data_IF_650709381140
#
_entry.id   IF_650709381140
#
_cell.length_a   1.000
_cell.length_b   1.000
_cell.length_c   1.000
_cell.angle_alpha   90.00
_cell.angle_beta   90.00
_cell.angle_gamma   90.00
#
_symmetry.space_group_name_H-M   'P 1'
#
loop_
_entity.id
_entity.type
_entity.pdbx_description
1 polymer ?
#
# COMPACT_ATOMS: atom_id res chain seq x y z
N UNK A 1 9.06 -8.73 -75.46
CA UNK A 1 9.56 -7.84 -74.23
C UNK A 1 8.29 -7.94 -73.11
N UNK A 2 8.75 -8.66 -72.26
CA UNK A 2 7.90 -8.97 -71.49
C UNK A 2 8.43 -7.81 -70.04
N UNK A 3 6.91 -6.57 -69.49
CA UNK A 3 8.01 -5.63 -68.37
C UNK A 3 7.51 -6.45 -67.56
N UNK A 4 8.19 -6.86 -66.06
CA UNK A 4 7.67 -7.28 -65.03
C UNK A 4 7.98 -6.06 -64.16
N UNK A 5 6.84 -5.90 -63.45
CA UNK A 5 6.57 -5.00 -62.84
C UNK A 5 6.94 -5.33 -61.43
N UNK A 6 7.74 -5.21 -60.71
CA UNK A 6 7.89 -5.78 -58.70
C UNK A 6 7.13 -4.14 -58.13
N UNK A 7 6.09 -4.99 -57.76
CA UNK A 7 5.14 -4.76 -56.50
C UNK A 7 5.85 -4.43 -55.50
N UNK A 8 6.84 -3.78 -54.39
CA UNK A 8 7.88 -3.56 -53.49
C UNK A 8 6.57 -3.18 -52.33
N UNK A 9 5.80 -4.08 -51.47
CA UNK A 9 4.86 -4.27 -50.25
C UNK A 9 6.18 -3.50 -49.76
N UNK A 10 6.06 -2.69 -49.32
CA UNK A 10 6.25 -2.04 -47.75
C UNK A 10 5.52 -2.58 -47.09
N UNK A 11 5.91 -3.39 -45.85
CA UNK A 11 4.63 -3.82 -44.90
C UNK A 11 5.34 -2.61 -43.48
N UNK A 12 4.66 -1.39 -43.53
CA UNK A 12 4.80 -0.60 -42.44
C UNK A 12 5.01 -1.95 -40.89
N UNK A 13 5.63 -2.22 -40.67
CA UNK A 13 6.12 -2.71 -38.68
C UNK A 13 5.96 -0.95 -38.24
N UNK A 14 4.50 -0.67 -37.69
CA UNK A 14 4.02 0.02 -36.55
C UNK A 14 4.79 -0.60 -35.46
N UNK A 15 6.15 -0.07 -35.17
CA UNK A 15 6.42 -0.13 -33.96
C UNK A 15 5.51 0.78 -33.05
N UNK A 16 4.87 -0.18 -32.37
CA UNK A 16 3.71 0.90 -30.62
C UNK A 16 5.04 1.03 -29.45
N UNK A 17 5.45 2.08 -30.11
CA UNK A 17 6.08 3.07 -29.02
C UNK A 17 4.97 2.93 -27.40
N UNK A 18 5.59 1.70 -27.03
CA UNK A 18 4.53 2.39 -25.82
C UNK A 18 5.61 3.09 -24.58
N UNK A 19 5.10 3.82 -24.27
CA UNK A 19 5.15 4.92 -23.52
C UNK A 19 5.52 4.10 -22.32
N UNK A 20 6.50 4.34 -21.39
CA UNK A 20 6.69 3.94 -20.07
C UNK A 20 5.90 4.99 -18.91
N UNK A 21 5.04 4.02 -18.02
CA UNK A 21 4.05 4.85 -16.81
C UNK A 21 4.63 4.78 -15.26
N UNK A 22 4.25 5.76 -14.44
CA UNK A 22 4.42 5.63 -12.93
C UNK A 22 2.92 4.74 -12.87
N UNK A 23 3.22 3.69 -12.35
CA UNK A 23 1.68 2.25 -12.16
C UNK A 23 1.56 2.34 -10.79
N UNK A 24 0.33 2.22 -9.89
CA UNK A 24 -0.09 2.58 -8.97
C UNK A 24 -1.04 1.81 -8.41
N UNK A 25 -1.52 1.27 -7.21
CA UNK A 25 -2.31 0.81 -6.65
C UNK A 25 -2.77 1.61 -5.84
N UNK A 26 -4.04 2.51 -5.41
CA UNK A 26 -4.80 3.19 -4.57
C UNK A 26 -5.63 2.29 -3.87
N UNK A 27 -5.52 2.10 -2.41
CA UNK A 27 -6.42 0.86 -1.85
C UNK A 27 -6.79 2.13 -1.25
N UNK A 28 -8.26 1.43 -0.57
CA UNK A 28 -9.52 2.92 0.01
C UNK A 28 -9.51 1.71 1.12
N UNK A 29 -9.87 1.67 2.45
CA UNK A 29 -11.02 0.57 3.21
C UNK A 29 -12.25 1.42 3.61
N UNK A 30 -12.74 1.04 3.47
CA UNK A 30 -14.01 0.93 3.59
C UNK A 30 -14.79 0.03 4.79
N UNK A 31 -15.87 0.92 5.17
CA UNK A 31 -16.70 0.09 6.11
C UNK A 31 -18.01 0.66 5.67
N UNK A 32 -19.34 -0.22 5.30
CA UNK A 32 -20.54 0.08 4.39
C UNK A 32 -20.38 1.73 3.74
N UNK A 33 -19.23 1.31 2.60
CA UNK A 33 -19.24 2.13 1.51
C UNK A 33 -18.14 3.76 2.33
N UNK A 34 -18.47 3.68 3.12
CA UNK A 34 -17.57 5.19 3.75
C UNK A 34 -16.23 5.07 4.24
N UNK A 35 -14.79 5.63 3.98
CA UNK A 35 -14.20 6.09 3.97
C UNK A 35 -13.93 5.43 5.84
N UNK A 36 -13.01 4.32 6.19
CA UNK A 36 -12.77 3.71 7.55
C UNK A 36 -11.22 4.88 8.12
N UNK A 37 -11.79 5.32 9.15
CA UNK A 37 -11.15 6.31 9.76
C UNK A 37 -10.68 5.38 11.30
N UNK A 38 -9.45 5.05 11.51
CA UNK A 38 -8.95 4.37 12.62
C UNK A 38 -9.43 5.39 13.99
N UNK A 39 -9.58 4.48 14.87
CA UNK A 39 -10.74 5.61 16.55
C UNK A 39 -12.15 5.77 16.20
N UNK A 40 -12.30 5.60 14.69
CA UNK A 40 -14.01 5.86 15.07
C UNK A 40 -14.77 5.01 14.50
N UNK A 41 -15.91 5.34 15.58
CA UNK A 41 -16.83 4.42 15.90
C UNK A 41 -17.77 3.67 14.27
N UNK A 42 -17.86 2.68 13.76
CA UNK A 42 -18.52 2.09 12.77
C UNK A 42 -19.38 0.52 13.46
N UNK A 43 -20.22 0.76 12.46
CA UNK A 43 -20.94 -0.83 12.37
C UNK A 43 -20.67 -2.07 11.48
N UNK A 44 -20.53 -2.97 11.86
CA UNK A 44 -20.30 -4.37 10.86
C UNK A 44 -21.33 -4.60 10.14
N UNK A 45 -21.24 -5.58 9.47
CA UNK A 45 -22.32 -6.32 8.09
C UNK A 45 -23.80 -6.80 9.34
N UNK A 46 -23.31 -7.04 10.76
CA UNK A 46 -24.10 -7.70 11.76
C UNK A 46 -24.66 -6.75 12.60
N UNK A 47 -24.47 -5.07 12.59
CA UNK A 47 -24.89 -4.25 13.48
C UNK A 47 -23.81 -4.34 14.77
N UNK A 48 -22.89 -4.85 14.77
CA UNK A 48 -22.05 -4.62 15.71
C UNK A 48 -21.08 -3.39 15.93
N UNK A 49 -21.31 -2.53 16.60
CA UNK A 49 -20.33 -1.57 16.76
C UNK A 49 -19.09 -1.80 17.03
N UNK A 50 -18.36 -1.04 16.35
CA UNK A 50 -17.03 -1.15 16.91
C UNK A 50 -15.82 0.29 16.35
N UNK A 51 -14.89 0.05 16.87
CA UNK A 51 -13.93 1.37 16.17
C UNK A 51 -12.24 0.00 16.02
N UNK A 52 -11.42 0.68 15.26
CA UNK A 52 -10.17 0.00 15.06
C UNK A 52 -9.21 1.19 15.56
N UNK A 53 -7.78 0.32 16.50
CA UNK A 53 -6.61 0.94 17.10
C UNK A 53 -5.75 0.79 15.32
N UNK A 54 -5.66 -0.43 14.69
CA UNK A 54 -4.66 -0.69 14.01
C UNK A 54 -5.34 -1.99 12.80
N UNK A 55 -5.10 -2.01 11.55
CA UNK A 55 -5.08 -2.34 10.55
C UNK A 55 -3.76 -2.60 9.27
N UNK A 56 -3.23 -3.08 9.94
CA UNK A 56 -2.39 -3.86 8.75
C UNK A 56 -1.84 -4.96 8.04
N UNK A 57 -1.66 -4.78 6.89
CA UNK A 57 -1.68 -6.26 6.09
C UNK A 57 -0.60 -6.09 5.61
N UNK A 58 -0.06 -7.06 4.94
CA UNK A 58 1.22 -7.56 3.67
C UNK A 58 0.14 -7.62 2.10
N UNK A 59 0.94 -7.10 1.31
CA UNK A 59 0.12 -7.29 -0.36
C UNK A 59 1.59 -8.16 -1.03
N UNK A 60 1.89 -9.12 -1.53
CA UNK A 60 2.94 -9.69 -1.96
C UNK A 60 2.66 -10.85 -3.33
N UNK A 61 3.43 -11.20 -3.93
CA UNK A 61 3.18 -12.19 -5.36
C UNK A 61 2.31 -11.76 -6.26
N UNK A 62 2.72 -10.50 -6.35
CA UNK A 62 1.81 -9.57 -7.38
C UNK A 62 2.78 -9.79 -8.70
N UNK A 63 1.44 -10.05 -9.86
CA UNK A 63 1.28 -10.37 -11.02
C UNK A 63 0.38 -9.10 -11.80
N UNK A 64 0.84 -8.33 -12.60
CA UNK A 64 -0.30 -7.51 -13.51
C UNK A 64 -0.63 -7.86 -14.78
N UNK A 65 -1.67 -8.01 -15.35
CA UNK A 65 -2.51 -8.68 -16.54
C UNK A 65 -2.69 -7.27 -17.12
N UNK A 66 -1.98 -6.98 -18.44
CA UNK A 66 -1.94 -5.89 -19.21
C UNK A 66 -1.58 -6.02 -20.62
N UNK A 67 -2.03 -4.96 -21.47
CA UNK A 67 -2.24 -4.91 -22.78
C UNK A 67 -2.20 -6.18 -23.89
N UNK A 68 -3.51 -6.44 -23.78
CA UNK A 68 -4.05 -7.99 -24.34
C UNK A 68 -3.43 -9.38 -23.70
N UNK A 69 -3.03 -9.41 -21.94
CA UNK A 69 -3.25 -10.80 -21.52
C UNK A 69 -1.50 -10.96 -21.42
N UNK A 70 -0.78 -9.86 -21.58
CA UNK A 70 0.78 -9.67 -20.84
C UNK A 70 0.66 -9.85 -19.34
N UNK A 71 1.81 -10.64 -19.03
CA UNK A 71 1.90 -11.02 -17.33
C UNK A 71 2.77 -10.17 -17.01
N UNK A 72 3.23 -9.40 -16.04
CA UNK A 72 3.93 -8.33 -15.38
C UNK A 72 4.37 -9.00 -14.19
N UNK A 73 5.39 -9.96 -14.01
CA UNK A 73 5.83 -10.64 -12.40
C UNK A 73 6.58 -9.05 -11.74
N UNK A 74 6.09 -9.09 -10.66
CA UNK A 74 5.98 -7.85 -9.68
C UNK A 74 6.15 -9.13 -8.07
N UNK A 75 6.54 -10.15 -8.29
CA UNK A 75 6.21 -11.10 -7.17
C UNK A 75 7.56 -10.85 -6.27
N UNK A 76 8.15 -10.63 -6.47
CA UNK A 76 9.47 -10.33 -5.48
C UNK A 76 9.53 -8.82 -4.64
N UNK A 77 8.29 -8.00 -4.88
CA UNK A 77 7.88 -7.30 -4.51
C UNK A 77 6.98 -7.33 -3.22
N UNK A 78 7.08 -6.80 -1.80
CA UNK A 78 6.33 -6.92 -1.18
C UNK A 78 5.94 -5.43 -0.34
N UNK A 79 4.15 -5.49 -0.35
CA UNK A 79 3.99 -3.74 0.80
C UNK A 79 3.49 -3.91 1.83
N UNK A 80 4.02 -2.89 2.52
CA UNK A 80 3.01 -3.29 3.74
C UNK A 80 1.89 -1.73 3.64
N UNK A 81 0.72 -2.41 4.01
CA UNK A 81 -0.06 -1.38 3.65
C UNK A 81 -0.66 -1.17 5.02
N UNK A 82 -0.83 0.02 5.40
CA UNK A 82 -1.12 0.51 6.73
C UNK A 82 -2.11 1.93 6.55
N UNK A 83 -3.09 2.13 7.70
CA UNK A 83 -4.07 3.27 7.88
C UNK A 83 -3.66 4.41 7.19
N UNK A 84 -2.20 4.55 7.47
CA UNK A 84 -1.61 5.52 6.53
C UNK A 84 -1.09 5.94 5.37
N UNK A 85 -0.77 4.72 4.64
CA UNK A 85 0.15 3.91 3.52
C UNK A 85 -0.86 3.33 2.68
N UNK A 86 -1.68 3.72 1.58
CA UNK A 86 -2.24 3.12 0.32
C UNK A 86 -2.34 3.06 -0.42
N UNK A 87 -1.13 3.58 -0.91
CA UNK A 87 -1.20 4.05 -1.95
C UNK A 87 0.49 3.32 -2.64
N UNK A 88 0.29 2.45 -3.33
CA UNK A 88 1.48 1.11 -3.66
C UNK A 88 1.57 1.89 -4.94
N UNK A 89 3.24 2.44 -5.27
CA UNK A 89 4.27 2.23 -6.35
C UNK A 89 4.57 1.36 -6.69
N UNK A 90 4.10 0.46 -8.02
CA UNK A 90 4.74 -0.71 -8.76
C UNK A 90 5.68 -0.25 -9.27
N UNK A 91 6.28 0.84 -9.81
CA UNK A 91 7.17 1.40 -10.52
C UNK A 91 6.82 2.02 -12.30
N UNK A 92 8.01 2.71 -12.95
CA UNK A 92 7.64 3.13 -14.35
C UNK A 92 7.93 1.99 -15.23
N UNK A 93 7.08 1.66 -15.48
CA UNK A 93 6.32 0.25 -16.09
C UNK A 93 6.24 0.45 -17.84
N UNK A 94 6.20 -0.47 -18.71
CA UNK A 94 6.02 -0.45 -20.05
C UNK A 94 4.47 -1.24 -20.54
N UNK A 95 3.36 -0.21 -19.34
CA UNK A 95 1.82 -0.84 -19.49
C UNK A 95 1.40 0.56 -19.98
N UNK A 96 0.40 0.46 -20.69
CA UNK A 96 -0.75 1.00 -20.96
C UNK A 96 -2.08 0.65 -20.79
N UNK A 97 -2.52 -0.45 -20.11
CA UNK A 97 -3.79 -0.65 -19.80
C UNK A 97 -3.70 -2.09 -18.76
N UNK A 98 -4.39 -2.08 -17.59
CA UNK A 98 -4.38 -2.87 -16.93
C UNK A 98 -5.95 -3.87 -16.91
N UNK A 99 -5.72 -5.00 -17.11
CA UNK A 99 -6.58 -5.94 -16.64
C UNK A 99 -7.18 -6.49 -15.66
N UNK A 100 -5.78 -6.91 -15.29
CA UNK A 100 -6.38 -7.89 -13.49
C UNK A 100 -4.80 -7.60 -13.04
N UNK A 101 -5.25 -7.39 -12.02
CA UNK A 101 -4.28 -7.89 -10.43
C UNK A 101 -4.35 -8.72 -10.02
N UNK A 102 -3.25 -9.69 -9.82
CA UNK A 102 -2.95 -11.28 -9.04
C UNK A 102 -2.08 -10.33 -7.65
N UNK A 103 -2.54 -10.95 -6.44
CA UNK A 103 -1.42 -11.17 -5.21
C UNK A 103 -2.03 -11.66 -4.17
N UNK A 104 -1.37 -11.54 -3.39
CA UNK A 104 -1.72 -13.06 -2.06
C UNK A 104 -1.50 -11.07 -0.60
N UNK A 105 -2.77 -11.82 -0.07
CA UNK A 105 -1.93 -11.09 2.02
C UNK A 105 -1.67 -11.95 2.46
N UNK A 106 -0.34 -11.38 2.80
CA UNK A 106 0.56 -12.05 3.57
C UNK A 106 1.87 -11.58 2.96
N UNK A 107 2.76 -12.87 3.66
CA UNK A 107 5.01 -12.92 3.10
C UNK A 107 4.42 -14.18 2.92
N UNK A 108 4.97 -14.57 1.39
CA UNK A 108 4.81 -15.50 1.16
C UNK A 108 6.34 -16.58 1.75
N UNK A 109 6.14 -18.08 1.80
CA UNK A 109 7.06 -18.51 2.36
C UNK A 109 8.58 -18.25 2.51
N UNK A 110 8.94 -18.60 0.93
CA UNK A 110 10.09 -17.93 1.04
C UNK A 110 11.07 -17.01 1.49
N UNK A 111 10.26 -16.08 1.96
CA UNK A 111 10.52 -14.37 2.71
C UNK A 111 10.23 -15.01 3.91
N UNK A 112 9.23 -16.16 4.58
CA UNK A 112 8.87 -15.95 5.86
C UNK A 112 9.35 -17.34 6.86
N UNK A 113 10.82 -17.94 5.98
CA UNK A 113 11.23 -19.14 6.47
C UNK A 113 11.62 -18.88 7.97
N UNK A 114 11.64 -19.73 8.75
CA UNK A 114 12.02 -18.93 10.35
C UNK A 114 12.95 -19.57 10.82
N UNK A 115 13.52 -21.35 10.12
CA UNK A 115 14.30 -22.22 10.49
C UNK A 115 15.27 -22.49 9.64
N UNK A 116 16.61 -23.47 9.77
CA UNK A 116 17.82 -23.78 8.90
C UNK A 116 18.41 -22.91 8.65
N UNK A 117 19.37 -23.13 7.55
CA UNK A 117 20.10 -22.15 6.32
C UNK A 117 19.23 -21.06 5.86
N UNK A 118 18.24 -21.11 5.44
CA UNK A 118 17.16 -20.17 4.79
C UNK A 118 15.94 -19.39 5.86
N UNK A 119 16.77 -19.29 7.31
CA UNK A 119 16.05 -18.65 8.01
C UNK A 119 16.16 -17.02 7.87
N UNK A 120 15.20 -16.11 7.65
CA UNK A 120 14.93 -14.67 7.71
C UNK A 120 15.35 -14.09 8.74
N UNK A 121 16.50 -13.48 8.40
CA UNK A 121 16.88 -12.45 9.41
C UNK A 121 16.43 -10.74 9.29
N UNK A 122 15.56 -10.83 9.70
CA UNK A 122 14.99 -9.15 9.67
C UNK A 122 15.55 -8.18 10.11
N UNK A 123 16.82 -8.29 10.43
CA UNK A 123 17.76 -7.48 10.98
C UNK A 123 18.32 -6.72 9.99
N UNK A 124 18.30 -7.76 8.59
CA UNK A 124 19.14 -7.45 7.16
C UNK A 124 18.26 -6.59 6.48
N UNK A 125 17.33 -6.33 6.52
CA UNK A 125 16.29 -5.52 5.79
C UNK A 125 16.38 -3.47 6.61
N UNK A 126 16.56 -3.04 5.12
CA UNK A 126 16.39 -1.57 6.04
C UNK A 126 15.67 -1.21 6.53
N UNK A 127 15.58 -0.07 7.17
CA UNK A 127 14.75 0.94 8.19
C UNK A 127 14.09 1.56 7.11
N UNK A 128 12.67 0.81 7.14
CA UNK A 128 11.56 1.30 5.94
C UNK A 128 11.13 0.47 5.03
N UNK A 129 11.98 -0.43 5.16
CA UNK A 129 11.64 -1.91 3.98
C UNK A 129 10.27 -2.58 4.77
N UNK A 130 9.41 -2.94 3.33
CA UNK A 130 8.17 -3.60 4.51
C UNK A 130 8.54 -4.78 5.10
N UNK A 131 9.22 -5.47 5.18
CA UNK A 131 9.57 -6.54 6.11
C UNK A 131 10.99 -6.06 7.47
N UNK A 132 11.32 -5.06 7.28
CA UNK A 132 11.99 -4.25 8.54
C UNK A 132 11.03 -4.63 9.73
N UNK A 133 11.80 -4.29 10.75
CA UNK A 133 10.92 -3.77 12.27
C UNK A 133 9.98 -3.10 11.72
N UNK A 134 8.41 -3.45 12.31
CA UNK A 134 7.52 -2.30 12.54
C UNK A 134 6.52 -2.28 13.76
N UNK A 135 6.00 -1.12 13.54
CA UNK A 135 5.20 -1.38 15.10
C UNK A 135 3.88 -0.38 14.71
N UNK A 136 2.72 -0.88 15.30
CA UNK A 136 3.02 -2.27 15.60
C UNK A 136 3.84 -3.62 14.64
N UNK A 137 4.73 -4.19 15.69
CA UNK A 137 4.98 -5.18 15.40
C UNK A 137 4.55 -6.74 14.13
N UNK A 138 5.07 -6.40 13.11
CA UNK A 138 4.43 -7.41 11.89
C UNK A 138 5.48 -8.83 11.90
N UNK A 139 6.38 -9.09 12.82
CA UNK A 139 6.82 -10.06 12.53
C UNK A 139 7.06 -10.38 13.98
N UNK A 140 7.16 -11.96 14.64
CA UNK A 140 6.56 -12.64 15.59
C UNK A 140 7.67 -13.45 15.73
N UNK A 141 9.04 -13.11 15.44
CA UNK A 141 10.07 -13.87 16.07
C UNK A 141 10.16 -15.16 15.08
N UNK A 142 10.95 -16.13 15.80
CA UNK A 142 11.39 -17.27 14.85
C UNK A 142 10.66 -18.32 15.02
N UNK A 143 9.75 -18.44 15.51
CA UNK A 143 8.71 -19.46 15.20
C UNK A 143 7.46 -19.18 13.92
N UNK A 144 7.63 -18.45 14.56
CA UNK A 144 5.35 -17.62 13.83
C UNK A 144 6.12 -16.88 12.67
N UNK A 145 7.40 -16.21 12.71
CA UNK A 145 7.59 -15.54 11.28
C UNK A 145 6.63 -14.02 11.30
N UNK A 146 6.34 -13.69 9.67
CA UNK A 146 5.51 -12.47 9.99
C UNK A 146 4.34 -12.44 9.89
N UNK A 147 3.67 -11.70 10.70
CA UNK A 147 1.85 -11.66 10.54
C UNK A 147 1.40 -11.83 8.99
N UNK A 148 0.21 -12.28 8.49
CA UNK A 148 0.13 -11.93 7.19
C UNK A 148 -0.69 -11.07 7.22
N UNK A 149 -1.54 -10.45 8.39
CA UNK A 149 -2.52 -9.23 8.64
C UNK A 149 -2.47 -9.14 10.00
N UNK A 150 -2.50 -8.06 10.81
CA UNK A 150 -2.87 -7.47 12.18
C UNK A 150 -4.56 -6.77 12.01
N UNK A 151 -5.12 -7.07 12.75
CA UNK A 151 -6.42 -6.33 13.08
C UNK A 151 -7.16 -6.15 14.41
N UNK A 152 -7.04 -4.88 14.95
CA UNK A 152 -7.81 -4.82 16.42
C UNK A 152 -8.31 -3.86 16.51
N UNK A 153 -9.31 -3.67 17.96
CA UNK A 153 -9.50 -2.45 18.54
C UNK A 153 -10.79 -2.90 19.00
N UNK A 154 -11.62 -2.23 19.22
CA UNK A 154 -12.83 -2.46 20.48
C UNK A 154 -14.41 -2.61 19.89
N UNK A 155 -14.88 -3.17 20.56
CA UNK A 155 -16.19 -3.56 19.81
C UNK A 155 -17.34 -4.05 20.99
N UNK A 156 -19.08 -3.41 20.68
CA UNK A 156 -19.81 -3.32 21.71
C UNK A 156 -20.16 -4.75 21.88
N UNK A 157 -19.71 -5.61 23.26
CA UNK A 157 -19.99 -6.60 23.05
C UNK A 157 -21.70 -6.77 24.33
N UNK A 158 -22.07 -5.55 24.83
CA UNK A 158 -23.38 -5.26 25.43
C UNK A 158 -24.84 -4.84 24.68
N UNK A 159 -24.05 -4.53 23.38
CA UNK A 159 -25.27 -3.90 22.34
C UNK A 159 -25.96 -2.22 23.04
N UNK A 160 -24.90 -1.77 23.65
CA UNK A 160 -25.13 -0.27 24.25
C UNK A 160 -24.84 1.25 23.43
N UNK A 161 -24.05 0.37 22.08
CA UNK A 161 -23.52 1.27 20.89
C UNK A 161 -22.23 1.51 21.43
N UNK A 162 -21.79 1.03 22.67
CA UNK A 162 -20.09 1.72 22.68
C UNK A 162 -19.60 0.52 22.70
N UNK A 163 -18.18 0.65 21.87
CA UNK A 163 -17.40 -0.06 21.90
C UNK A 163 -16.55 -0.29 23.19
N UNK A 164 -16.51 -1.74 23.96
CA UNK A 164 -15.82 -2.01 25.26
C UNK A 164 -15.28 -3.26 25.15
N UNK A 165 -15.11 -4.40 24.69
CA UNK A 165 -14.32 -5.33 24.19
C UNK A 165 -12.97 -5.11 23.45
N UNK A 166 -12.09 -5.46 23.56
CA UNK A 166 -11.10 -5.59 23.03
C UNK A 166 -11.30 -6.93 22.25
N UNK A 167 -10.51 -6.69 20.89
CA UNK A 167 -10.46 -7.57 19.99
C UNK A 167 -9.20 -7.39 18.97
N UNK A 168 -8.28 -8.88 18.59
CA UNK A 168 -7.60 -8.40 18.22
C UNK A 168 -7.07 -9.73 17.34
N UNK A 169 -6.57 -9.61 15.92
CA UNK A 169 -6.70 -11.11 15.18
C UNK A 169 -5.58 -10.65 14.15
N UNK A 170 -4.39 -11.61 14.94
CA UNK A 170 -2.91 -11.45 14.06
C UNK A 170 -3.04 -12.81 13.47
N UNK A 171 -2.92 -12.82 12.37
CA UNK A 171 -3.56 -13.81 11.04
C UNK A 171 -1.68 -14.62 10.84
N UNK A 172 -1.63 -15.50 10.79
CA UNK A 172 -0.23 -16.47 10.73
C UNK A 172 -0.35 -17.17 9.70
N UNK A 173 0.74 -18.20 9.51
CA UNK A 173 1.17 -19.64 8.75
C UNK A 173 0.97 -19.50 7.31
N UNK A 174 1.64 -19.94 5.80
CA UNK A 174 1.69 -20.55 4.90
C UNK A 174 0.52 -20.83 4.39
N UNK A 175 -0.57 -21.51 5.40
CA UNK A 175 -1.90 -21.76 4.94
C UNK A 175 -2.66 -20.75 4.55
N UNK A 176 -2.68 -19.49 5.37
CA UNK A 176 -3.58 -18.44 4.95
C UNK A 176 -2.33 -17.61 4.19
N UNK A 177 -1.90 -17.76 3.31
CA UNK A 177 -1.33 -17.18 1.84
C UNK A 177 -1.94 -17.55 0.92
N UNK A 178 -2.97 -17.07 0.68
CA UNK A 178 -3.76 -16.97 -0.38
C UNK A 178 -3.89 -16.00 -1.45
N UNK A 179 -3.62 -16.45 -2.84
CA UNK A 179 -4.27 -15.84 -3.78
C UNK A 179 -5.20 -15.30 -4.80
N UNK A 180 -5.32 -13.91 -4.75
CA UNK A 180 -6.35 -13.20 -5.16
C UNK A 180 -6.13 -12.55 -6.35
N UNK A 181 -7.22 -12.68 -7.36
CA UNK A 181 -7.35 -12.30 -8.52
C UNK A 181 -8.38 -11.16 -8.38
N UNK A 182 -8.29 -10.19 -8.80
CA UNK A 182 -9.19 -8.55 -9.25
C UNK A 182 -8.83 -8.53 -10.44
N UNK A 183 -9.90 -8.15 -11.30
CA UNK A 183 -10.38 -7.83 -12.55
C UNK A 183 -10.04 -6.42 -12.54
N UNK A 184 -9.51 -6.16 -13.71
CA UNK A 184 -10.20 -4.33 -13.72
C UNK A 184 -10.41 -3.96 -15.18
N UNK A 185 -11.47 -3.53 -14.75
CA UNK A 185 -12.59 -2.85 -15.85
C UNK A 185 -12.13 -1.85 -16.11
N UNK A 186 -11.23 -0.95 -15.43
CA UNK A 186 -11.28 0.42 -15.50
C UNK A 186 -9.79 1.00 -15.16
N UNK A 187 -8.87 1.54 -15.51
CA UNK A 187 -7.85 2.63 -15.10
C UNK A 187 -7.87 4.06 -15.12
N UNK A 188 -7.41 4.47 -14.47
CA UNK A 188 -7.10 5.93 -14.74
C UNK A 188 -5.80 6.30 -15.03
N UNK A 189 -6.15 7.01 -16.22
CA UNK A 189 -4.63 7.16 -17.04
C UNK A 189 -4.65 8.95 -17.20
N UNK A 190 -3.66 9.38 -16.51
CA UNK A 190 -2.72 10.57 -16.84
C UNK A 190 -1.53 11.15 -17.51
N UNK A 191 -0.75 11.98 -17.43
CA UNK A 191 0.05 12.23 -18.44
C UNK A 191 1.26 11.17 -17.68
N UNK A 192 1.62 10.31 -18.16
CA UNK A 192 2.82 9.31 -17.45
C UNK A 192 2.28 8.68 -16.13
N UNK A 193 1.29 8.40 -16.04
CA UNK A 193 0.38 8.10 -14.86
C UNK A 193 -0.52 6.65 -15.20
N UNK A 194 -0.50 5.92 -14.30
CA UNK A 194 -2.11 4.55 -14.46
C UNK A 194 -2.24 4.31 -13.27
N UNK A 195 -3.28 4.44 -12.69
CA UNK A 195 -3.40 4.00 -11.31
C UNK A 195 -5.03 3.34 -11.02
N UNK A 196 -4.49 2.53 -10.35
CA UNK A 196 -5.91 1.37 -10.70
C UNK A 196 -6.20 1.15 -8.91
N UNK A 197 -7.52 2.14 -8.70
CA UNK A 197 -8.39 2.09 -7.58
C UNK A 197 -8.82 0.82 -6.85
N UNK A 198 -9.23 0.32 -5.86
CA UNK A 198 -9.56 -0.60 -5.05
C UNK A 198 -9.95 -0.26 -3.78
N UNK A 199 -11.33 -0.51 -3.65
CA UNK A 199 -12.09 -0.61 -1.91
C UNK A 199 -10.99 -2.29 -1.41
N UNK A 200 -10.89 -1.78 -0.30
CA UNK A 200 -10.98 -2.86 1.00
C UNK A 200 -11.95 -2.79 1.49
N UNK A 201 -12.98 -3.32 1.59
CA UNK A 201 -14.21 -3.68 2.52
C UNK A 201 -13.60 -4.41 3.54
N UNK A 202 -13.38 -3.40 4.72
CA UNK A 202 -12.81 -3.96 6.23
C UNK A 202 -14.46 -4.87 6.80
N UNK A 203 -15.79 -4.13 6.87
CA UNK A 203 -16.71 -4.82 7.29
C UNK A 203 -17.00 -6.02 6.82
N UNK A 204 -16.68 -6.33 5.34
CA UNK A 204 -16.91 -7.70 4.61
C UNK A 204 -15.52 -8.70 5.30
N UNK A 205 -14.39 -8.10 5.01
CA UNK A 205 -13.57 -9.05 5.46
C UNK A 205 -13.66 -9.31 6.43
N UNK A 206 -14.27 -8.98 7.52
CA UNK A 206 -14.78 -9.09 9.25
C UNK A 206 -16.25 -10.22 8.90
N UNK A 207 -16.69 -10.27 7.85
CA UNK A 207 -17.90 -11.23 7.73
C UNK A 207 -17.76 -12.93 8.57
N UNK A 208 -18.91 -12.87 9.81
CA UNK A 208 -18.68 -14.25 10.15
C UNK A 208 -17.53 -14.23 11.74
N UNK A 209 -17.09 -13.02 11.83
CA UNK A 209 -15.92 -12.82 13.10
C UNK A 209 -16.27 -12.52 14.03
N UNK A 210 -16.53 -13.01 15.38
CA UNK A 210 -17.95 -12.36 16.62
C UNK A 210 -16.74 -11.55 17.10
N UNK A 211 -16.62 -10.24 16.17
CA UNK A 211 -15.39 -9.04 17.02
C UNK A 211 -15.62 -8.83 18.48
N UNK A 212 -17.01 -8.97 18.88
CA UNK A 212 -17.69 -8.64 20.36
C UNK A 212 -17.15 -9.76 21.26
N UNK A 213 -16.89 -10.91 21.39
CA UNK A 213 -16.49 -11.76 21.83
C UNK A 213 -15.42 -12.53 21.36
N UNK A 214 -14.58 -12.10 20.71
CA UNK A 214 -13.39 -13.51 19.88
C UNK A 214 -12.37 -13.17 20.92
N UNK A 215 -11.97 -11.80 21.38
CA UNK A 215 -10.85 -10.88 22.59
C UNK A 215 -9.37 -11.24 21.28
N UNK A 216 -8.46 -11.96 21.90
CA UNK A 216 -7.10 -11.87 21.82
C UNK A 216 -7.02 -13.66 20.60
N UNK A 217 -7.25 -13.57 19.53
CA UNK A 217 -6.77 -14.42 18.37
C UNK A 217 -5.17 -14.60 17.58
N UNK A 218 -4.35 -15.51 17.71
CA UNK A 218 -3.49 -15.08 17.15
C UNK A 218 -3.01 -16.51 16.50
N UNK A 219 -2.76 -16.64 15.15
CA UNK A 219 -2.29 -18.13 14.69
C UNK A 219 -2.80 -18.33 13.48
N UNK A 220 -2.59 -19.71 13.14
CA UNK A 220 -3.72 -20.13 12.11
C UNK A 220 -4.67 -20.76 11.39
N UNK A 221 -5.00 -20.78 12.45
CA UNK A 221 -7.06 -21.41 12.76
C UNK A 221 -7.91 -20.43 13.45
N UNK A 222 -8.98 -21.34 13.05
CA UNK A 222 -10.85 -20.64 13.51
C UNK A 222 -10.80 -18.93 12.75
N UNK A 223 -11.13 -18.17 13.74
CA UNK A 223 -11.24 -16.28 12.89
C UNK A 223 -10.26 -16.11 11.76
N UNK A 224 -8.94 -16.68 12.58
CA UNK A 224 -8.10 -16.09 11.53
C UNK A 224 -7.70 -16.92 10.27
N UNK A 225 -8.14 -18.43 10.16
CA UNK A 225 -8.47 -19.11 8.63
C UNK A 225 -9.22 -18.45 8.24
N UNK A 226 -10.85 -17.98 9.23
CA UNK A 226 -11.85 -17.28 8.65
C UNK A 226 -11.32 -15.99 7.48
N UNK A 227 -11.05 -15.36 8.52
CA UNK A 227 -10.81 -13.61 8.14
C UNK A 227 -9.60 -14.12 6.66
N UNK A 228 -9.25 -14.62 6.33
CA UNK A 228 -8.08 -14.75 5.57
C UNK A 228 -9.19 -15.88 3.74
N UNK A 229 -9.93 -16.45 4.64
CA UNK A 229 -10.93 -17.29 3.77
C UNK A 229 -12.19 -16.49 2.89
N UNK A 230 -12.41 -15.58 3.71
CA UNK A 230 -13.49 -14.08 3.17
C UNK A 230 -12.78 -13.36 2.09
N UNK A 231 -11.36 -13.40 2.13
CA UNK A 231 -10.58 -12.76 0.76
C UNK A 231 -11.26 -13.31 -0.33
N UNK A 232 -11.09 -14.59 -0.53
CA UNK A 232 -11.25 -15.24 -1.67
C UNK A 232 -12.88 -15.47 -1.92
N UNK A 233 -13.77 -15.97 -0.68
CA UNK A 233 -14.80 -16.18 -0.68
C UNK A 233 -15.69 -14.52 -1.23
N UNK A 234 -15.55 -13.67 -0.71
CA UNK A 234 -16.59 -12.24 -0.80
C UNK A 234 -15.39 -11.37 -1.20
N UNK A 235 -16.45 -10.00 -1.58
CA UNK A 235 -15.74 -8.76 -2.27
C UNK A 235 -15.14 -7.99 -1.05
N UNK A 236 -14.08 -8.28 -0.88
CA UNK A 236 -12.68 -7.89 0.35
C UNK A 236 -12.38 -6.64 -0.60
N UNK A 237 -11.75 -7.66 -1.92
CA UNK A 237 -11.15 -6.38 -2.82
C UNK A 237 -12.03 -5.84 -4.22
N UNK A 238 -12.41 -4.80 -4.14
CA UNK A 238 -13.11 -4.37 -5.50
C UNK A 238 -12.60 -3.45 -5.76
N UNK A 239 -13.07 -3.18 -7.28
CA UNK A 239 -12.25 -1.73 -8.09
C UNK A 239 -13.30 -0.81 -7.75
N UNK A 240 -12.47 0.15 -7.08
CA UNK A 240 -13.60 1.39 -6.93
C UNK A 240 -14.05 1.69 -8.27
N UNK A 241 -14.80 2.26 -8.71
CA UNK A 241 -15.36 2.62 -10.03
C UNK A 241 -15.98 4.31 -9.44
N UNK A 242 -15.77 4.84 -8.71
CA UNK A 242 -16.19 6.15 -7.94
C UNK A 242 -14.95 6.81 -8.96
N UNK A 243 -15.40 7.73 -9.95
CA UNK A 243 -15.07 9.17 -10.67
C UNK A 243 -14.94 10.08 -9.39
N UNK A 244 -15.71 10.03 -8.02
CA UNK A 244 -15.52 11.35 -7.05
C UNK A 244 -14.13 10.96 -6.29
N UNK A 245 -13.55 10.06 -6.23
CA UNK A 245 -12.24 10.01 -5.85
C UNK A 245 -11.18 11.25 -7.31
N UNK A 246 -11.88 10.98 -8.27
CA UNK A 246 -11.12 11.77 -9.36
C UNK A 246 -11.63 13.47 -8.83
N UNK A 247 -12.66 13.17 -8.58
CA UNK A 247 -12.65 15.22 -8.56
C UNK A 247 -12.61 15.94 -7.29
N UNK A 248 -12.14 14.76 -6.36
CA UNK A 248 -11.25 15.19 -4.87
C UNK A 248 -9.73 14.48 -4.09
N UNK A 249 -9.24 14.02 -6.33
CA UNK A 249 -7.64 13.78 -5.63
C UNK A 249 -7.34 15.62 -6.29
N UNK A 250 -7.47 16.49 -5.22
CA UNK A 250 -6.28 17.08 -5.13
C UNK A 250 -5.02 15.92 -4.96
N UNK A 251 -4.55 15.81 -6.63
CA UNK A 251 -2.99 15.71 -6.26
C UNK A 251 -3.24 15.26 -5.20
N UNK A 252 -2.43 14.20 -4.99
CA UNK A 252 -1.83 13.83 -3.57
C UNK A 252 -0.57 14.67 -3.24
N UNK A 253 -0.05 15.71 -3.17
CA UNK A 253 1.10 15.84 -3.15
C UNK A 253 2.19 15.53 -2.93
N UNK A 254 3.12 14.66 -3.99
CA UNK A 254 3.81 14.21 -4.15
C UNK A 254 5.15 14.75 -3.69
N UNK A 255 5.72 13.87 -2.21
CA UNK A 255 7.36 14.46 -2.83
C UNK A 255 8.30 13.17 -3.05
N UNK A 256 9.14 13.47 -3.33
CA UNK A 256 10.08 13.09 -4.26
C UNK A 256 11.91 13.43 -3.95
N UNK A 257 12.43 12.58 -3.64
CA UNK A 257 14.26 13.09 -3.74
C UNK A 257 15.30 12.14 -4.66
N UNK A 258 15.98 12.86 -5.10
CA UNK A 258 17.42 12.54 -5.82
C UNK A 258 18.22 12.96 -5.08
N UNK A 259 19.13 12.08 -5.27
CA UNK A 259 20.60 12.00 -4.82
C UNK A 259 21.59 12.23 -5.62
N UNK A 260 22.52 13.37 -5.43
CA UNK A 260 23.62 13.13 -6.59
C UNK A 260 25.24 13.90 -6.03
N UNK A 261 26.06 12.71 -5.67
CA UNK A 261 27.11 12.92 -4.88
C UNK A 261 26.71 13.15 -3.56
N UNK A 262 27.32 14.50 -2.83
CA UNK A 262 26.86 14.49 -1.34
C UNK A 262 25.86 15.63 -1.01
N UNK A 263 24.89 15.38 -2.44
CA UNK A 263 23.81 16.67 -2.35
C UNK A 263 22.44 15.63 -2.48
N UNK A 264 21.21 16.00 -2.02
CA UNK A 264 19.94 15.60 -1.55
C UNK A 264 19.32 17.01 -2.26
N UNK A 265 18.49 16.22 -3.18
CA UNK A 265 17.13 17.25 -3.62
C UNK A 265 15.99 16.35 -3.19
N UNK A 266 15.15 17.75 -2.36
CA UNK A 266 13.99 16.54 -1.95
C UNK A 266 12.82 17.54 -2.84
N UNK A 267 11.52 17.20 -3.48
CA UNK A 267 11.04 17.54 -4.64
C UNK A 267 9.85 17.70 -4.27
N UNK A 268 8.73 18.50 -4.18
CA UNK A 268 7.25 18.81 -4.24
C UNK A 268 6.36 19.17 -5.44
N UNK A 269 4.87 18.23 -5.31
CA UNK A 269 4.39 18.85 -6.32
C UNK A 269 2.74 18.81 -5.74
N UNK A 270 1.96 19.78 -5.68
CA UNK A 270 0.52 19.72 -5.56
C UNK A 270 0.43 19.09 -4.44
N UNK A 271 0.99 19.92 -3.24
CA UNK A 271 0.61 19.86 -1.30
C UNK A 271 0.19 20.81 -1.51
N UNK A 272 -1.45 20.64 -1.05
CA UNK A 272 -2.15 22.07 -0.79
C UNK A 272 -2.23 22.19 0.42
N UNK A 273 -1.81 23.55 0.95
CA UNK A 273 -1.90 24.59 2.38
C UNK A 273 -0.21 24.05 3.19
N UNK A 274 0.45 23.51 2.07
CA UNK A 274 1.98 23.47 2.54
C UNK A 274 2.65 24.57 3.73
N UNK A 275 2.97 24.52 4.32
CA UNK A 275 3.59 26.44 4.72
C UNK A 275 5.34 25.93 5.63
N UNK A 276 5.26 24.74 6.34
CA UNK A 276 6.88 24.43 6.18
C UNK A 276 7.34 22.90 6.18
N UNK A 277 8.40 22.40 6.20
CA UNK A 277 8.71 21.08 6.45
C UNK A 277 9.92 21.18 7.82
N UNK A 278 10.14 19.71 8.21
CA UNK A 278 11.33 19.80 9.38
C UNK A 278 11.86 18.75 8.53
N UNK A 279 13.52 18.53 9.09
CA UNK A 279 14.19 17.56 8.35
C UNK A 279 14.45 16.40 9.86
N UNK A 280 14.14 15.31 9.75
CA UNK A 280 14.63 14.84 11.29
C UNK A 280 15.09 13.39 10.75
N UNK A 281 16.67 13.37 11.99
CA UNK A 281 16.84 11.80 12.05
C UNK A 281 16.65 10.76 12.86
N UNK A 282 16.82 9.96 12.91
CA UNK A 282 16.33 8.43 13.03
C UNK A 282 15.88 8.92 14.68
N UNK A 283 16.91 9.54 15.55
CA UNK A 283 16.26 9.45 16.74
C UNK A 283 15.36 10.84 17.34
N UNK A 284 14.84 11.13 16.27
CA UNK A 284 13.41 12.34 15.97
C UNK A 284 14.06 13.42 16.32
N UNK A 285 15.44 13.89 16.34
CA UNK A 285 15.85 15.29 16.34
C UNK A 285 15.88 15.90 15.11
N UNK A 286 15.12 17.09 15.16
CA UNK A 286 15.30 18.03 14.17
C UNK A 286 16.53 18.37 14.07
N UNK A 287 16.95 18.46 12.40
CA UNK A 287 18.26 18.70 11.59
C UNK A 287 18.19 19.85 10.72
N UNK A 288 16.76 19.99 10.13
CA UNK A 288 16.80 21.55 9.37
C UNK A 288 15.45 21.42 9.53
N UNK A 289 14.99 23.33 9.19
CA UNK A 289 13.35 23.27 9.44
C UNK A 289 13.28 24.41 8.25
N UNK A 290 12.38 24.71 7.32
CA UNK A 290 11.87 25.71 6.49
C UNK A 290 11.02 26.26 6.08
N UNK A 291 10.62 27.44 5.97
CA UNK A 291 9.14 27.61 5.57
C UNK A 291 9.44 27.07 3.80
N UNK A 292 7.93 26.98 3.24
CA UNK A 292 7.86 26.83 1.65
C UNK A 292 6.41 27.51 1.80
N UNK A 293 6.11 28.33 0.65
CA UNK A 293 5.13 29.11 0.05
C UNK A 293 4.47 28.51 -1.36
N UNK A 294 5.34 27.97 -1.72
CA UNK A 294 4.50 27.01 -3.22
C UNK A 294 4.09 25.97 -2.95
N UNK A 295 3.43 25.45 -3.59
CA UNK A 295 2.76 24.36 -3.65
C UNK A 295 3.66 23.39 -4.82
N UNK A 296 4.44 24.03 -5.46
CA UNK A 296 5.26 23.15 -6.20
C UNK A 296 6.92 23.58 -6.17
N UNK A 297 7.58 22.71 -5.77
CA UNK A 297 9.16 23.29 -5.34
C UNK A 297 10.13 22.30 -5.06
N UNK A 298 11.17 22.67 -4.98
CA UNK A 298 12.18 22.18 -3.95
C UNK A 298 13.38 22.53 -3.06
N UNK A 299 14.04 21.60 -2.11
CA UNK A 299 14.93 22.18 -1.73
C UNK A 299 16.09 21.68 -1.80
N UNK A 300 17.28 21.79 -1.59
CA UNK A 300 18.65 21.34 -1.85
C UNK A 300 19.40 21.19 -0.22
N UNK A 301 20.28 20.05 -0.02
CA UNK A 301 20.87 19.93 1.15
C UNK A 301 22.03 19.03 0.81
N UNK A 302 22.88 20.47 1.12
CA UNK A 302 24.51 20.01 0.69
C UNK A 302 25.27 19.60 1.84
N UNK A 303 26.58 18.69 2.18
CA UNK A 303 27.60 18.35 3.04
C UNK A 303 26.36 17.56 3.87
N UNK A 304 25.67 16.91 3.83
CA UNK A 304 24.85 16.30 4.97
C UNK A 304 25.48 15.25 5.62
N UNK A 305 25.63 14.80 6.35
CA UNK A 305 26.29 13.06 7.30
C UNK A 305 25.55 11.93 6.53
N UNK A 306 26.18 10.86 6.43
CA UNK A 306 25.72 9.88 5.74
C UNK A 306 24.34 9.41 6.84
N UNK A 307 23.54 9.38 6.59
CA UNK A 307 22.50 8.29 7.72
C UNK A 307 21.40 8.70 7.02
N UNK A 308 20.26 8.19 7.73
CA UNK A 308 18.60 8.13 7.20
C UNK A 308 18.40 9.03 8.01
N UNK A 309 17.08 10.15 7.28
CA UNK A 309 16.19 11.24 7.65
C UNK A 309 14.70 11.01 7.11
N UNK A 310 14.05 11.50 8.13
CA UNK A 310 12.32 11.67 7.53
C UNK A 310 12.85 13.06 6.85
N UNK A 311 11.85 13.26 6.21
CA UNK A 311 11.32 14.81 5.62
C UNK A 311 10.10 14.64 5.44
N UNK A 312 9.70 15.55 6.33
CA UNK A 312 8.09 15.99 6.66
C UNK A 312 7.65 17.50 6.31
N UNK A 313 6.78 17.29 5.75
CA UNK A 313 5.83 18.58 5.12
C UNK A 313 4.59 19.01 6.55
N UNK A 314 4.56 20.21 6.68
CA UNK A 314 2.95 20.53 7.67
C UNK A 314 2.38 21.45 6.80
N UNK A 315 0.95 22.22 7.34
CA UNK A 315 0.69 22.81 7.26
C UNK A 315 0.96 24.35 7.88
N UNK A 316 -0.03 25.30 7.93
CA UNK A 316 0.42 26.36 9.01
C UNK A 316 -0.06 25.73 10.45
N UNK A 317 -1.44 24.83 10.49
CA UNK A 317 -1.40 24.70 11.99
C UNK A 317 -0.32 23.40 12.86
N UNK A 318 0.41 23.25 11.75
CA UNK A 318 1.40 21.95 11.75
C UNK A 318 0.84 20.67 11.88
N UNK A 319 0.23 20.38 11.20
CA UNK A 319 -0.85 19.37 10.84
C UNK A 319 0.53 18.53 9.59
N UNK A 320 0.53 17.54 10.52
CA UNK A 320 1.49 17.00 8.79
C UNK A 320 0.53 16.49 7.71
N UNK A 321 1.22 17.14 6.77
CA UNK A 321 0.39 16.76 5.29
C UNK A 321 1.02 15.61 4.24
N UNK A 322 2.46 15.57 4.71
CA UNK A 322 3.02 14.55 3.85
C UNK A 322 4.83 13.81 4.50
N UNK A 323 5.15 13.08 3.84
CA UNK A 323 6.94 12.78 4.42
C UNK A 323 7.41 11.70 3.61
N UNK A 324 8.11 11.81 3.89
CA UNK A 324 9.21 10.59 2.61
C UNK A 324 10.48 10.13 3.43
N UNK A 325 11.23 9.24 4.01
CA UNK A 325 11.97 8.93 4.23
C UNK A 325 13.36 8.77 3.11
N UNK A 326 14.71 9.49 3.64
CA UNK A 326 15.63 9.80 2.72
C UNK A 326 16.84 8.88 3.70
N UNK A 327 17.49 8.83 2.40
CA UNK A 327 19.19 8.04 2.95
C UNK A 327 20.10 9.10 2.36
N UNK A 328 21.27 9.40 3.18
CA UNK A 328 22.39 9.91 2.72
C UNK A 328 23.59 9.39 3.10
#
# INVERSE_FOLDING_TARGET
MVKIIIISVCTLLSALSYSQQNVFITLSPKVASADLVIGTDVSNLNGVVFNLDYFDYYLSGLHIIHDGGQDLDLSDTVFLVEPTNFVLYLGYLNVTNIEQINFSVGVPNSLNTQSGSEAIDISSYPIGHPLSFQDPSMHWGWTSGYTHMIIGGQADSNTDGIPDALFQLHNLGDNNYLPFQLPVIQTQSSINKIDVFVNCNVDVWLTNIPIETVGISHGTANENQLIMNNVLARPVFTQSMNASLLSNSNEIGTLTFSRENATLTISWKNIININHYELIDVSGKKVKTGAISDQVGNVVFDNFSEGIYQFIVYDENSNKLNSIKVSF
#
